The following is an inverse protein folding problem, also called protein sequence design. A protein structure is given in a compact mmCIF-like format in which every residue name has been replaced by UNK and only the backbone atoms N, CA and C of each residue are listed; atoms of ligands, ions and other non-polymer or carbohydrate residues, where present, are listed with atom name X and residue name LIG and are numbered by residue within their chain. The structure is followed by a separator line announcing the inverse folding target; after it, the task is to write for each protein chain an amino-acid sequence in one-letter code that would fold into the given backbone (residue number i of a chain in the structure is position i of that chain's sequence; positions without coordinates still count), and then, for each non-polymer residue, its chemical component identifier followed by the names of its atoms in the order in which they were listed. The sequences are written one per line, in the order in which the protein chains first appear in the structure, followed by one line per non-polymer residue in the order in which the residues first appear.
data_IF_512431464098
#
_entry.id   IF_512431464098
#
_cell.length_a   1.000
_cell.length_b   1.000
_cell.length_c   1.000
_cell.angle_alpha   90.00
_cell.angle_beta   90.00
_cell.angle_gamma   90.00
#
_symmetry.space_group_name_H-M   'P 1'
#
loop_
_entity.id
_entity.type
_entity.pdbx_description
1 polymer ?
#
# COMPACT_ATOMS: atom_id res chain seq x y z
N UNK A 1 -26.13 -7.40 -1.10
CA UNK A 1 -25.55 -6.31 -2.46
C UNK A 1 -25.17 -7.37 -3.55
N UNK A 2 -25.38 -7.82 -4.01
CA UNK A 2 -25.46 -8.68 -5.47
C UNK A 2 -23.62 -7.90 -5.97
N UNK A 3 -22.81 -9.51 -6.37
CA UNK A 3 -21.84 -9.30 -7.52
C UNK A 3 -22.72 -8.55 -8.40
N UNK A 4 -24.07 -8.25 -9.06
CA UNK A 4 -24.23 -8.41 -10.04
C UNK A 4 -25.01 -6.46 -10.34
N UNK A 5 -24.93 -5.48 -9.06
CA UNK A 5 -25.24 -5.00 -8.77
C UNK A 5 -24.23 -3.56 -9.81
N UNK A 6 -23.10 -3.66 -9.81
CA UNK A 6 -22.07 -2.85 -10.42
C UNK A 6 -21.69 -3.00 -11.89
N UNK A 7 -21.77 -1.32 -12.38
CA UNK A 7 -21.60 -1.28 -13.81
C UNK A 7 -20.76 -2.04 -14.55
N UNK A 8 -20.34 -2.69 -15.87
CA UNK A 8 -19.54 -3.19 -16.48
C UNK A 8 -18.30 -2.71 -16.32
N UNK A 9 -18.26 -1.35 -16.21
CA UNK A 9 -16.56 -0.43 -16.26
C UNK A 9 -15.71 -1.18 -14.62
N UNK A 10 -16.67 -1.60 -14.13
CA UNK A 10 -16.36 -1.76 -12.76
C UNK A 10 -15.23 -3.41 -12.68
N UNK A 11 -15.39 -4.13 -13.31
CA UNK A 11 -14.95 -5.34 -13.45
C UNK A 11 -13.79 -5.16 -14.39
N UNK A 12 -13.85 -4.26 -15.22
CA UNK A 12 -12.89 -4.20 -16.53
C UNK A 12 -12.00 -3.16 -15.60
N UNK A 13 -12.20 -2.23 -14.86
CA UNK A 13 -11.39 -1.20 -14.40
C UNK A 13 -10.52 -2.55 -12.82
N UNK A 14 -11.77 -3.38 -12.30
CA UNK A 14 -11.17 -4.43 -11.36
C UNK A 14 -9.56 -5.38 -11.72
N UNK A 15 -9.81 -5.81 -13.28
CA UNK A 15 -9.16 -6.96 -13.89
C UNK A 15 -7.54 -5.94 -14.07
N UNK A 16 -8.03 -4.81 -14.71
CA UNK A 16 -6.43 -4.54 -15.01
C UNK A 16 -6.33 -4.04 -13.74
N UNK A 17 -7.06 -3.18 -12.51
CA UNK A 17 -6.00 -3.30 -11.10
C UNK A 17 -5.71 -3.94 -10.43
N UNK A 18 -5.94 -5.59 -10.50
CA UNK A 18 -5.49 -6.42 -10.14
C UNK A 18 -4.31 -7.27 -10.84
N UNK A 19 -4.31 -7.01 -12.63
CA UNK A 19 -3.30 -6.89 -13.50
C UNK A 19 -1.78 -6.02 -12.75
N UNK A 20 -2.14 -4.85 -13.09
CA UNK A 20 -1.05 -3.92 -12.14
C UNK A 20 -0.17 -4.23 -10.91
N UNK A 21 -1.08 -3.96 -10.16
CA UNK A 21 -0.81 -4.47 -8.74
C UNK A 21 -0.32 -5.86 -8.24
N UNK A 22 -0.33 -7.28 -9.21
CA UNK A 22 0.45 -8.08 -9.71
C UNK A 22 1.91 -7.64 -10.07
N UNK A 23 2.19 -6.72 -11.17
CA UNK A 23 3.03 -6.55 -11.37
C UNK A 23 3.99 -5.56 -10.61
N UNK A 24 3.23 -4.87 -10.04
CA UNK A 24 3.85 -4.22 -9.17
C UNK A 24 4.72 -4.95 -7.79
N UNK A 25 3.70 -6.00 -7.08
CA UNK A 25 3.97 -6.72 -6.04
C UNK A 25 5.28 -7.73 -7.09
N UNK A 26 5.38 -8.10 -7.57
CA UNK A 26 6.38 -8.67 -8.37
C UNK A 26 7.81 -7.96 -8.44
N UNK A 27 8.15 -6.52 -8.14
CA UNK A 27 9.14 -6.09 -8.01
C UNK A 27 9.42 -4.89 -8.87
N UNK A 28 8.64 -5.12 -9.62
CA UNK A 28 9.16 -3.91 -10.65
C UNK A 28 8.18 -2.58 -10.71
N UNK A 29 7.49 -2.45 -9.69
CA UNK A 29 6.24 -1.12 -9.31
C UNK A 29 7.09 -0.15 -8.26
N UNK A 30 8.59 -0.26 -7.47
CA UNK A 30 8.74 0.91 -6.65
C UNK A 30 7.89 1.34 -5.95
N UNK A 31 7.40 2.66 -5.29
CA UNK A 31 6.73 3.33 -4.51
C UNK A 31 5.63 3.29 -4.92
N UNK A 32 4.88 2.82 -6.04
CA UNK A 32 3.31 2.67 -6.59
C UNK A 32 2.42 1.38 -5.95
N UNK A 33 2.49 0.58 -5.56
CA UNK A 33 2.12 -0.90 -5.15
C UNK A 33 0.71 -0.26 -4.42
N UNK A 34 0.72 0.27 -3.95
CA UNK A 34 -0.40 0.96 -2.76
C UNK A 34 -1.92 1.56 -4.01
N UNK A 35 -1.42 1.77 -5.02
CA UNK A 35 -2.31 2.74 -6.03
C UNK A 35 -3.66 2.06 -6.14
N UNK A 36 -3.27 0.47 -6.18
CA UNK A 36 -4.78 0.46 -6.42
C UNK A 36 -6.49 0.86 -5.59
N UNK A 37 -6.28 0.33 -4.38
CA UNK A 37 -7.14 0.69 -3.55
C UNK A 37 -7.58 2.42 -3.74
N UNK A 38 -7.02 3.27 -3.50
CA UNK A 38 -6.54 4.55 -3.86
C UNK A 38 -7.69 5.15 -5.28
N UNK A 39 -7.41 3.96 -6.81
CA UNK A 39 -7.53 3.90 -7.57
C UNK A 39 -9.54 3.44 -7.77
N UNK A 40 -9.51 2.69 -6.61
CA UNK A 40 -11.11 1.96 -6.80
C UNK A 40 -12.09 3.04 -6.21
N UNK A 41 -11.29 3.26 -5.39
CA UNK A 41 -12.10 4.28 -4.04
C UNK A 41 -12.67 5.77 -5.06
N UNK A 42 -12.29 5.61 -5.67
CA UNK A 42 -13.09 6.81 -6.70
C UNK A 42 -14.25 6.89 -6.71
N UNK A 43 -14.45 5.77 -7.37
CA UNK A 43 -15.95 4.74 -7.38
C UNK A 43 -16.69 4.60 -6.73
N UNK A 44 -15.86 3.51 -5.50
CA UNK A 44 -16.65 2.89 -4.50
C UNK A 44 -16.25 3.22 -2.69
N UNK A 45 -17.02 2.33 -1.71
CA UNK A 45 -16.14 2.69 -0.63
C UNK A 45 -14.76 2.19 -0.62
N UNK A 46 -13.84 2.77 0.08
CA UNK A 46 -12.30 2.30 0.51
C UNK A 46 -12.36 0.97 1.22
N UNK A 47 -13.44 0.70 1.93
CA UNK A 47 -13.89 -0.73 2.64
C UNK A 47 -13.91 -1.98 1.60
N UNK A 48 -15.17 -1.39 0.96
CA UNK A 48 -15.14 -2.39 -0.21
C UNK A 48 -14.10 -3.14 -1.06
N UNK A 49 -13.51 -1.95 -1.45
CA UNK A 49 -12.65 -2.13 -2.68
C UNK A 49 -11.23 -3.21 -1.55
N UNK A 50 -10.77 -2.48 -0.33
CA UNK A 50 -10.10 -3.35 0.33
C UNK A 50 -10.57 -4.29 0.67
N UNK A 51 -12.33 -4.85 0.89
CA UNK A 51 -12.60 -6.05 0.64
C UNK A 51 -12.13 -6.89 -0.31
N UNK A 52 -12.59 -6.54 -1.39
CA UNK A 52 -12.17 -7.24 -2.84
C UNK A 52 -10.81 -7.69 -3.13
N UNK A 53 -9.87 -6.71 -2.59
CA UNK A 53 -8.84 -6.78 -2.70
C UNK A 53 -7.42 -7.71 -2.05
N UNK A 54 -8.47 -7.81 -0.87
CA UNK A 54 -7.69 -8.48 0.91
C UNK A 54 -7.46 -10.18 0.09
N UNK A 55 -8.37 -10.65 -0.77
CA UNK A 55 -8.33 -12.23 -1.03
C UNK A 55 -7.06 -12.66 -2.22
N UNK A 56 -7.22 -11.31 -3.34
CA UNK A 56 -6.19 -11.69 -3.94
C UNK A 56 -5.14 -11.46 -3.99
N UNK A 57 -4.74 -9.92 -3.27
CA UNK A 57 -3.57 -9.97 -2.42
C UNK A 57 -2.91 -11.16 -1.31
N UNK A 58 -3.80 -11.46 -0.81
CA UNK A 58 -3.45 -12.84 -0.38
C UNK A 58 -2.95 -14.16 -1.06
N UNK A 59 -3.51 -14.26 -2.09
CA UNK A 59 -3.25 -15.28 -2.88
C UNK A 59 -1.95 -14.70 -3.35
N UNK A 60 -1.45 -13.76 -3.35
CA UNK A 60 -0.85 -13.25 -4.66
C UNK A 60 0.45 -13.27 -3.88
N UNK A 61 0.75 -13.00 -2.35
CA UNK A 61 1.23 -13.53 -1.03
C UNK A 61 2.15 -14.70 -1.21
N UNK A 62 1.12 -15.91 -1.42
CA UNK A 62 1.19 -17.07 -1.33
C UNK A 62 2.08 -17.42 -2.51
N UNK A 63 1.87 -16.96 -3.76
CA UNK A 63 2.89 -16.99 -4.77
C UNK A 63 4.11 -16.51 -4.40
N UNK A 64 4.38 -15.36 -4.57
CA UNK A 64 4.98 -14.72 -3.91
C UNK A 64 6.40 -15.05 -2.52
N UNK A 65 5.88 -15.63 -1.53
CA UNK A 65 6.24 -16.71 -0.64
C UNK A 65 7.17 -17.96 -1.32
N UNK A 66 6.25 -18.39 -1.88
CA UNK A 66 7.09 -19.55 -3.11
C UNK A 66 8.01 -19.38 -3.93
N UNK A 67 7.69 -18.19 -4.40
CA UNK A 67 8.96 -17.88 -5.24
C UNK A 67 10.35 -17.40 -4.68
N UNK A 68 10.52 -16.96 -3.02
CA UNK A 68 11.36 -16.62 -2.34
C UNK A 68 11.52 -17.58 -1.38
N UNK A 69 10.60 -19.02 -1.68
CA UNK A 69 11.03 -19.77 -0.34
C UNK A 69 12.48 -20.07 -0.07
N UNK A 70 12.84 -20.24 0.99
CA UNK A 70 14.38 -20.21 1.52
C UNK A 70 15.55 -19.12 0.86
N UNK A 71 15.25 -18.34 0.16
CA UNK A 71 16.04 -17.07 0.23
C UNK A 71 16.00 -16.22 1.25
N UNK A 72 15.51 -16.15 1.99
CA UNK A 72 14.94 -15.18 3.31
C UNK A 72 16.22 -14.53 4.38
N UNK A 73 16.98 -13.86 4.54
CA UNK A 73 17.26 -13.21 6.06
C UNK A 73 16.57 -12.54 6.61
N UNK A 74 17.14 -13.39 8.16
CA UNK A 74 16.09 -13.53 9.42
C UNK A 74 16.69 -11.81 9.55
N UNK A 75 17.67 -11.15 9.59
CA UNK A 75 18.28 -10.08 9.86
C UNK A 75 17.65 -9.07 9.38
N UNK A 76 17.04 -9.03 8.73
CA UNK A 76 15.99 -8.13 7.79
C UNK A 76 14.60 -8.15 7.57
N UNK A 77 14.56 -9.24 7.82
CA UNK A 77 12.72 -10.09 8.37
C UNK A 77 12.19 -10.04 9.40
N UNK A 78 13.03 -9.21 10.43
CA UNK A 78 12.65 -9.74 11.48
C UNK A 78 12.50 -8.19 12.25
N UNK A 79 13.10 -7.06 11.93
CA UNK A 79 12.68 -5.99 12.24
C UNK A 79 11.31 -5.65 11.47
N UNK A 80 11.48 -5.70 9.80
CA UNK A 80 10.50 -5.71 9.16
C UNK A 80 9.01 -6.40 9.66
N UNK A 81 9.00 -7.65 9.99
CA UNK A 81 7.99 -8.21 10.68
C UNK A 81 7.62 -7.77 11.98
N UNK A 82 8.34 -7.61 12.29
CA UNK A 82 7.50 -6.07 13.96
C UNK A 82 7.45 -5.10 13.58
N UNK A 83 8.01 -4.24 12.48
CA UNK A 83 7.36 -2.92 11.94
C UNK A 83 5.59 -2.96 11.91
N UNK A 84 5.71 -4.33 10.78
CA UNK A 84 4.46 -4.49 10.19
C UNK A 84 3.15 -5.19 10.89
N UNK A 85 3.65 -5.95 12.04
CA UNK A 85 2.95 -6.34 13.07
C UNK A 85 2.25 -4.47 14.12
N UNK A 86 3.16 -3.93 14.38
CA UNK A 86 2.78 -2.98 15.18
C UNK A 86 1.94 -1.97 14.06
N UNK A 87 2.43 -1.86 12.70
CA UNK A 87 1.21 -1.04 12.31
C UNK A 87 -0.12 -1.40 11.65
N UNK A 88 0.15 -2.77 11.51
CA UNK A 88 -1.24 -3.86 11.39
C UNK A 88 -2.11 -3.62 12.80
N UNK A 89 -1.34 -3.70 13.97
CA UNK A 89 -2.02 -3.39 15.12
C UNK A 89 -3.07 -1.92 15.15
N UNK A 90 -1.52 -1.48 15.14
CA UNK A 90 -2.61 0.35 15.34
C UNK A 90 -3.33 0.53 14.38
N UNK A 91 -3.44 0.25 13.22
CA UNK A 91 -4.09 1.00 11.93
C UNK A 91 -5.50 -0.32 12.07
N UNK A 92 -5.49 -1.44 12.88
CA UNK A 92 -6.38 -2.08 13.07
C UNK A 92 -7.60 -1.32 13.65
N UNK A 93 -6.61 -0.89 15.26
CA UNK A 93 -7.31 -0.22 16.33
C UNK A 93 -8.16 1.00 15.47
N UNK A 94 -7.17 1.87 14.83
CA UNK A 94 -8.30 3.20 13.93
C UNK A 94 -9.29 2.78 13.57
N UNK A 95 -9.12 1.72 12.48
CA UNK A 95 -9.82 1.36 11.71
C UNK A 95 -11.38 1.53 12.47
N UNK A 96 -11.41 0.74 13.14
CA UNK A 96 -12.43 0.23 13.89
C UNK A 96 -13.35 1.68 14.93
N UNK A 97 -12.69 3.21 14.53
CA UNK A 97 -13.28 4.19 15.53
C UNK A 97 -13.62 5.17 14.21
N UNK A 98 -12.87 4.81 12.74
CA UNK A 98 -13.36 5.34 11.64
C UNK A 98 -14.78 5.36 10.53
N UNK A 99 -15.57 6.41 10.26
CA UNK A 99 -16.50 5.80 9.70
C UNK A 99 -16.03 6.28 7.93
N UNK A 100 -16.94 5.73 7.23
CA UNK A 100 -16.45 5.55 5.66
C UNK A 100 -16.07 6.67 5.14
N UNK A 101 -17.14 8.00 5.79
CA UNK A 101 -16.50 8.91 4.90
C UNK A 101 -14.81 9.55 5.53
N UNK A 102 -15.15 9.30 6.80
CA UNK A 102 -13.41 10.00 7.12
C UNK A 102 -12.38 9.22 6.87
N UNK A 103 -12.39 7.82 6.40
CA UNK A 103 -11.66 6.71 6.15
C UNK A 103 -11.15 7.20 4.21
N UNK A 104 -12.20 7.71 3.74
CA UNK A 104 -12.32 8.21 1.90
C UNK A 104 -11.72 9.23 1.99
N UNK A 105 -11.72 10.30 2.86
CA UNK A 105 -10.88 11.56 3.25
C UNK A 105 -9.39 11.53 3.76
N UNK A 106 -9.74 10.75 4.23
CA UNK A 106 -7.78 10.08 5.08
C UNK A 106 -7.10 9.38 4.02
N UNK A 107 -8.01 8.52 3.01
CA UNK A 107 -6.85 7.72 1.75
C UNK A 107 -6.47 9.07 0.47
N UNK A 108 -7.78 10.03 0.64
CA UNK A 108 -7.22 10.88 -0.10
C UNK A 108 -6.29 12.07 -0.03
N UNK A 109 -6.48 12.18 1.67
CA UNK A 109 -5.01 13.18 1.89
C UNK A 109 -3.73 12.57 2.21
N UNK A 110 -3.76 10.95 2.53
CA UNK A 110 -2.44 10.06 2.29
C UNK A 110 -2.13 10.53 0.03
N UNK A 111 -2.83 10.51 -0.52
CA UNK A 111 -2.78 10.39 -1.92
C UNK A 111 -2.35 11.51 -2.46
N UNK A 112 -2.72 12.52 -1.84
CA UNK A 112 -2.48 14.38 -1.90
C UNK A 112 -1.41 14.28 -1.37
N UNK A 113 -0.47 13.72 -0.44
CA UNK A 113 0.69 14.26 0.47
C UNK A 113 1.76 13.47 -0.29
N UNK A 114 1.49 12.31 -0.84
CA UNK A 114 2.25 11.58 -1.77
C UNK A 114 2.53 11.81 -2.70
N UNK A 115 1.47 12.36 -3.85
CA UNK A 115 1.61 13.33 -5.03
C UNK A 115 2.91 14.34 -4.49
N UNK A 116 2.39 15.34 -3.52
CA UNK A 116 3.47 16.26 -2.99
C UNK A 116 4.93 15.72 -2.79
N UNK A 117 5.30 14.70 -1.73
CA UNK A 117 6.45 14.54 -1.53
C UNK A 117 6.71 13.90 -2.88
N UNK A 118 6.54 13.12 -3.84
CA UNK A 118 7.45 13.19 -5.04
C UNK A 118 7.43 14.14 -5.78
N UNK A 119 6.57 15.40 -6.62
CA UNK A 119 6.99 16.38 -6.75
C UNK A 119 8.14 17.37 -5.98
N UNK A 120 8.07 17.18 -4.82
CA UNK A 120 9.06 18.65 -4.26
C UNK A 120 10.31 17.60 -4.02
N UNK A 121 10.40 16.26 -4.23
CA UNK A 121 11.33 15.25 -3.77
C UNK A 121 11.75 15.88 -2.09
N UNK A 122 11.00 15.60 -1.61
CA UNK A 122 11.20 16.38 -0.31
C UNK A 122 11.91 14.99 0.65
N UNK A 123 11.54 14.15 0.39
CA UNK A 123 12.14 12.96 1.19
C UNK A 123 13.48 12.61 0.40
N UNK A 124 13.61 13.02 -0.93
CA UNK A 124 15.11 12.93 -1.00
C UNK A 124 16.07 14.31 -0.43
N UNK A 125 15.45 15.03 -0.35
CA UNK A 125 16.09 16.09 0.21
C UNK A 125 16.60 16.02 1.47
N UNK A 126 15.49 15.53 2.44
CA UNK A 126 15.17 15.06 4.08
C UNK A 126 17.08 14.14 4.27
N UNK A 127 16.65 13.25 3.29
CA UNK A 127 17.95 11.80 3.27
C UNK A 127 18.78 12.68 2.98
N UNK A 128 19.51 13.20 1.58
CA UNK A 128 20.86 14.01 1.97
C UNK A 128 21.19 14.93 3.44
N UNK A 129 20.20 16.12 3.30
CA UNK A 129 20.31 16.62 5.26
C UNK A 129 20.66 15.80 6.19
N UNK A 130 19.73 14.64 6.50
CA UNK A 130 20.16 13.66 7.56
C UNK A 130 21.74 12.73 7.40
N UNK A 131 21.50 12.87 5.70
CA UNK A 131 23.19 12.30 5.95
C UNK A 131 24.00 12.98 6.12
N UNK A 132 24.32 14.42 5.45
CA UNK A 132 24.97 15.39 5.77
C UNK A 132 25.39 15.43 7.06
N UNK A 133 24.22 15.39 8.21
CA UNK A 133 24.18 15.98 9.44
C UNK A 133 24.90 14.55 10.40
N UNK A 134 24.79 13.29 9.29
CA UNK A 134 25.46 12.29 10.12
C UNK A 134 26.97 12.44 10.10
N UNK A 135 27.40 12.53 8.96
CA UNK A 135 28.65 12.83 7.96
C UNK A 135 29.32 13.77 8.90
N UNK A 136 28.67 14.88 9.31
CA UNK A 136 29.50 15.87 10.02
C UNK A 136 29.01 15.99 11.96
N UNK A 137 28.40 14.87 12.23
CA UNK A 137 28.68 14.39 13.61
C UNK A 137 29.60 12.87 13.62
N UNK A 138 30.64 13.05 12.89
CA UNK A 138 31.37 11.91 12.57
C UNK A 138 31.64 11.50 14.64
N UNK A 139 32.09 10.20 14.77
CA UNK A 139 32.16 8.96 15.77
C UNK A 139 32.56 10.16 16.79
#
# INVERSE_FOLDING_TARGET
MGFDDYPLGFYIGAAFAVLVTGVIKGGFGGAAGGLAVPIMSLWISPVVAAGVMLPILCAMDVFGVKAYWKKWSWPVLRPALIGAFIGIASGSLMFQRLSAKQLKLLVGVIAVIFVLNKWLALSERLSQALKRKKSEIGP
#
